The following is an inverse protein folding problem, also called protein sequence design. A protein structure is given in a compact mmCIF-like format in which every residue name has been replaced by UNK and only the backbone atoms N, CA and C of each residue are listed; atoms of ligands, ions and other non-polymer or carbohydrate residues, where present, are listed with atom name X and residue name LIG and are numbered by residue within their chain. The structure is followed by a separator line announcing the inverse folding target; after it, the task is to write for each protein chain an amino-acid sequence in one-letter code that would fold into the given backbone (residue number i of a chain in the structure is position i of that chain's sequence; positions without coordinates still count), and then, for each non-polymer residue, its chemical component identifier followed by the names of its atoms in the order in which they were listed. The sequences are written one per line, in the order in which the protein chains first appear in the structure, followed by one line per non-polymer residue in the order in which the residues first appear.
data_IF_089450094676
#
_entry.id   IF_089450094676
#
_cell.length_a   1.000
_cell.length_b   1.000
_cell.length_c   1.000
_cell.angle_alpha   90.00
_cell.angle_beta   90.00
_cell.angle_gamma   90.00
#
_symmetry.space_group_name_H-M   'P 1'
#
loop_
_entity.id
_entity.type
_entity.pdbx_description
1 polymer ?
#
# COMPACT_ATOMS: atom_id res chain seq x y z
N UNK A 1 9.64 -11.54 -13.87
CA UNK A 1 10.37 -10.49 -13.21
C UNK A 1 10.62 -9.21 -13.88
N UNK A 2 11.59 -9.12 -15.11
CA UNK A 2 11.94 -8.52 -15.64
C UNK A 2 11.71 -7.38 -16.27
N UNK A 3 10.51 -7.95 -17.42
CA UNK A 3 8.93 -7.17 -17.98
C UNK A 3 8.68 -6.35 -16.88
N UNK A 4 8.49 -6.59 -15.55
CA UNK A 4 8.03 -5.70 -14.55
C UNK A 4 8.11 -4.82 -13.99
N UNK A 5 10.03 -4.92 -13.84
CA UNK A 5 10.84 -4.11 -13.58
C UNK A 5 10.85 -2.98 -14.77
N UNK A 6 11.10 -3.26 -16.12
CA UNK A 6 11.06 -2.07 -17.56
C UNK A 6 9.77 -1.26 -17.21
N UNK A 7 8.35 -2.02 -16.96
CA UNK A 7 7.27 -0.99 -17.16
C UNK A 7 7.49 -0.30 -15.74
N UNK A 8 7.38 -0.63 -14.78
CA UNK A 8 7.54 0.05 -13.29
C UNK A 8 8.28 1.31 -12.98
N UNK A 9 10.03 0.73 -14.14
CA UNK A 9 10.54 2.43 -14.11
C UNK A 9 10.85 3.02 -14.99
N UNK A 10 10.08 2.94 -16.29
CA UNK A 10 9.04 3.09 -16.76
C UNK A 10 8.16 4.59 -16.46
N UNK A 11 7.46 3.92 -16.14
CA UNK A 11 6.40 4.67 -15.44
C UNK A 11 6.83 6.01 -14.29
N UNK A 12 7.90 5.53 -13.14
CA UNK A 12 8.63 6.17 -12.05
C UNK A 12 9.47 7.95 -13.22
N UNK A 13 10.25 6.99 -14.02
CA UNK A 13 10.85 8.13 -15.08
C UNK A 13 9.53 8.97 -15.85
N UNK A 14 8.58 8.31 -16.42
CA UNK A 14 7.57 9.57 -17.02
C UNK A 14 6.49 10.13 -16.24
N UNK A 15 6.26 9.78 -15.21
CA UNK A 15 5.19 10.02 -14.27
C UNK A 15 5.94 9.99 -12.84
N UNK A 16 7.03 11.37 -12.72
CA UNK A 16 8.00 10.77 -11.32
C UNK A 16 6.88 10.64 -9.80
N UNK A 17 5.46 11.57 -10.11
CA UNK A 17 4.70 11.32 -8.63
C UNK A 17 4.09 10.20 -9.14
N UNK A 18 3.62 9.05 -9.59
CA UNK A 18 3.16 8.10 -9.54
C UNK A 18 2.78 7.65 -8.00
N UNK A 19 1.77 6.86 -7.92
CA UNK A 19 1.61 6.59 -6.65
C UNK A 19 1.06 4.68 -6.98
N UNK A 20 2.54 3.79 -6.51
CA UNK A 20 2.23 2.90 -7.28
C UNK A 20 1.61 1.82 -6.12
N UNK A 21 0.46 1.43 -6.83
CA UNK A 21 -0.26 0.18 -5.92
C UNK A 21 -0.07 -1.28 -6.57
N UNK A 22 -0.22 -2.08 -6.12
CA UNK A 22 -0.63 -3.70 -6.38
C UNK A 22 -0.75 -4.65 -5.04
N UNK A 23 -1.20 -5.73 -5.72
CA UNK A 23 -1.51 -7.13 -4.73
C UNK A 23 -1.11 -8.26 -5.11
N UNK A 24 -0.58 -9.18 -4.30
CA UNK A 24 0.33 -10.14 -4.76
C UNK A 24 -0.79 -11.24 -3.77
N UNK A 25 -0.29 -12.70 -4.29
CA UNK A 25 -0.84 -13.61 -3.46
C UNK A 25 0.43 -14.21 -3.51
N UNK A 26 0.87 -15.16 -2.27
CA UNK A 26 1.65 -15.70 -2.02
C UNK A 26 1.35 -17.09 -1.51
N UNK A 27 2.42 -18.14 -1.71
CA UNK A 27 1.57 -19.55 -1.47
C UNK A 27 0.57 -20.36 -2.64
N UNK A 28 0.85 -19.83 -3.74
CA UNK A 28 0.12 -20.33 -4.68
C UNK A 28 0.36 -21.55 -5.05
N UNK A 29 0.08 -22.61 -5.80
CA UNK A 29 0.83 -24.27 -6.08
C UNK A 29 2.02 -24.11 -6.86
N UNK A 30 3.19 -24.82 -6.33
CA UNK A 30 4.23 -24.45 -7.27
C UNK A 30 5.08 -23.45 -6.43
N UNK A 31 4.46 -22.40 -6.01
CA UNK A 31 5.63 -21.30 -5.54
C UNK A 31 6.39 -22.30 -4.12
N UNK A 32 8.17 -22.16 -5.09
CA UNK A 32 9.24 -22.29 -4.00
C UNK A 32 9.58 -21.49 -2.91
N UNK A 33 10.44 -22.01 -2.53
CA UNK A 33 10.84 -21.05 -1.66
C UNK A 33 12.02 -19.84 -2.16
N UNK A 34 12.73 -20.21 -3.37
CA UNK A 34 13.56 -19.53 -3.91
C UNK A 34 12.31 -18.42 -4.75
N UNK A 35 11.37 -18.84 -5.15
CA UNK A 35 10.59 -17.81 -5.99
C UNK A 35 10.14 -16.60 -4.53
N UNK A 36 9.32 -17.49 -3.61
CA UNK A 36 8.97 -16.15 -2.34
C UNK A 36 10.49 -15.23 -2.32
N UNK A 37 11.25 -15.86 -1.90
CA UNK A 37 12.92 -15.14 -1.84
C UNK A 37 12.84 -14.00 -2.66
N UNK A 38 12.96 -14.31 -4.19
CA UNK A 38 12.69 -13.27 -5.61
C UNK A 38 11.89 -12.59 -5.24
N UNK A 39 10.16 -12.67 -4.94
CA UNK A 39 9.51 -11.83 -4.46
C UNK A 39 9.11 -11.17 -3.26
N UNK A 40 10.25 -11.25 -1.97
CA UNK A 40 11.01 -10.30 -1.08
C UNK A 40 11.54 -9.24 -2.00
N UNK A 41 12.50 -9.72 -2.95
CA UNK A 41 13.67 -8.87 -3.28
C UNK A 41 13.19 -8.10 -4.11
N UNK A 42 12.30 -8.59 -5.12
CA UNK A 42 11.27 -7.26 -5.81
C UNK A 42 10.31 -6.76 -5.16
N UNK A 43 10.20 -6.85 -3.84
CA UNK A 43 9.30 -5.40 -3.49
C UNK A 43 9.45 -4.97 -2.53
N UNK A 44 11.27 -5.09 -2.51
CA UNK A 44 12.23 -4.34 -1.58
C UNK A 44 12.85 -3.44 -2.86
N UNK A 45 13.17 -3.56 -3.75
CA UNK A 45 13.93 -3.16 -4.99
C UNK A 45 12.62 -1.89 -5.76
N UNK A 46 11.39 -2.16 -5.92
CA UNK A 46 10.48 -1.33 -6.75
C UNK A 46 10.02 -0.25 -5.89
N UNK A 47 9.55 -1.14 -4.18
CA UNK A 47 8.85 0.01 -3.52
C UNK A 47 8.02 0.64 -3.46
N UNK A 48 7.28 -0.22 -3.11
CA UNK A 48 5.48 0.40 -3.93
C UNK A 48 5.18 1.07 -2.73
N UNK A 49 4.35 2.24 -3.19
CA UNK A 49 3.80 3.13 -2.00
C UNK A 49 2.04 2.34 -1.49
N UNK A 50 1.54 1.61 -2.04
CA UNK A 50 0.72 0.58 -1.49
C UNK A 50 0.99 -1.04 -2.17
N UNK A 51 0.67 -1.74 -0.78
CA UNK A 51 1.00 -3.51 -1.30
C UNK A 51 0.02 -3.96 -0.89
N UNK A 52 -1.11 -5.02 -1.04
CA UNK A 52 -2.03 -5.95 -0.21
C UNK A 52 -1.19 -7.00 -0.67
N UNK A 53 -1.12 -7.87 0.40
CA UNK A 53 -1.07 -9.50 0.33
C UNK A 53 -1.75 -10.71 0.62
N UNK A 54 -2.54 -11.86 -0.02
CA UNK A 54 -2.81 -12.43 0.13
C UNK A 54 -2.48 -13.96 0.52
N UNK A 55 -2.60 -14.55 1.37
CA UNK A 55 -2.00 -15.77 1.26
C UNK A 55 -3.26 -16.90 0.20
N UNK A 56 -2.87 -17.37 -0.45
CA UNK A 56 -3.66 -18.62 -1.57
C UNK A 56 -4.51 -18.93 -0.74
N UNK A 57 -6.41 -19.21 -1.10
CA UNK A 57 -6.84 -19.57 -0.47
C UNK A 57 -7.39 -20.80 -1.64
N UNK A 58 -7.22 -22.63 -1.56
CA UNK A 58 -7.33 -23.70 -2.61
C UNK A 58 -8.94 -23.23 -2.41
N UNK A 59 -9.32 -23.23 -3.60
CA UNK A 59 -11.52 -23.20 -3.71
C UNK A 59 -11.68 -24.14 -4.69
N UNK A 60 -12.27 -25.11 -4.03
CA UNK A 60 -13.23 -25.76 -4.89
C UNK A 60 -13.85 -25.08 -6.44
N UNK A 61 -13.46 -26.16 -7.52
CA UNK A 61 -14.27 -26.48 -9.05
C UNK A 61 -12.99 -24.30 -9.38
N UNK A 62 -12.00 -24.45 -8.90
CA UNK A 62 -10.48 -23.44 -9.56
C UNK A 62 -9.71 -24.65 -10.25
N UNK A 63 -8.95 -24.42 -11.19
CA UNK A 63 -8.11 -25.09 -11.91
C UNK A 63 -6.65 -24.75 -10.91
N UNK A 64 -6.82 -24.26 -9.81
CA UNK A 64 -5.44 -24.44 -8.83
C UNK A 64 -5.82 -25.28 -7.72
N UNK A 65 -7.28 -25.43 -7.77
CA UNK A 65 -7.46 -26.72 -6.91
C UNK A 65 -6.61 -28.00 -6.92
N UNK A 66 -6.43 -28.31 -8.19
CA UNK A 66 -6.22 -29.57 -8.73
C UNK A 66 -4.57 -29.50 -9.43
N UNK A 67 -4.53 -28.93 -9.16
CA UNK A 67 -2.96 -28.33 -9.28
C UNK A 67 -1.69 -29.19 -8.54
N UNK A 68 -0.67 -29.84 -8.74
CA UNK A 68 -0.17 -30.30 -8.09
C UNK A 68 1.17 -29.22 -6.98
N UNK A 69 1.40 -29.91 -5.82
CA UNK A 69 2.45 -29.00 -5.21
C UNK A 69 1.80 -27.91 -4.94
N UNK A 70 0.87 -28.00 -3.79
CA UNK A 70 0.14 -26.67 -2.82
C UNK A 70 1.64 -26.83 -2.18
N UNK A 71 0.85 -25.68 -1.32
CA UNK A 71 1.86 -24.83 -0.08
C UNK A 71 1.17 -24.88 0.94
N UNK A 72 1.63 -25.65 1.97
CA UNK A 72 0.80 -24.91 2.99
C UNK A 72 0.50 -24.30 3.51
N UNK A 73 -0.65 -23.99 4.11
CA UNK A 73 -1.88 -22.77 4.60
C UNK A 73 -1.02 -21.71 4.89
N UNK A 74 -0.35 -22.80 6.70
CA UNK A 74 0.82 -21.95 7.37
C UNK A 74 1.89 -21.25 6.86
N UNK A 75 2.02 -22.20 5.64
CA UNK A 75 3.34 -21.16 5.29
C UNK A 75 2.79 -20.14 3.81
N UNK A 76 1.71 -20.47 3.37
CA UNK A 76 1.31 -19.28 2.91
C UNK A 76 1.17 -17.52 3.70
N UNK A 77 0.18 -18.48 4.77
CA UNK A 77 0.41 -16.91 6.13
C UNK A 77 1.33 -16.70 6.42
N UNK A 78 2.46 -17.12 6.82
CA UNK A 78 4.14 -16.99 7.43
C UNK A 78 4.41 -16.26 6.02
N UNK A 79 4.34 -16.18 4.59
CA UNK A 79 5.09 -15.46 3.34
C UNK A 79 3.86 -14.06 3.79
N UNK A 80 2.61 -14.35 3.61
CA UNK A 80 2.22 -13.14 3.64
C UNK A 80 2.38 -11.95 4.77
N UNK A 81 2.55 -12.57 5.78
CA UNK A 81 3.09 -12.00 6.99
C UNK A 81 4.27 -10.84 7.02
N UNK A 82 5.15 -11.98 6.27
CA UNK A 82 6.81 -11.41 6.26
C UNK A 82 6.58 -10.50 5.00
N UNK A 83 5.82 -10.25 3.69
CA UNK A 83 5.63 -9.63 2.76
C UNK A 83 5.34 -8.09 3.12
N UNK A 84 4.04 -8.37 4.02
CA UNK A 84 3.52 -6.83 4.95
C UNK A 84 4.33 -6.63 5.89
N UNK A 85 5.40 -7.08 6.50
CA UNK A 85 6.59 -6.64 7.40
C UNK A 85 7.10 -6.06 6.60
N UNK A 86 7.70 -6.16 5.09
CA UNK A 86 8.90 -5.39 4.51
C UNK A 86 8.12 -4.23 4.46
N UNK A 87 6.39 -4.41 3.56
CA UNK A 87 5.97 -3.50 3.32
C UNK A 87 5.63 -2.29 3.82
N UNK A 88 5.31 -2.51 5.44
CA UNK A 88 5.34 -1.83 6.30
C UNK A 88 6.49 -0.48 6.74
N UNK A 89 8.16 -1.37 6.30
CA UNK A 89 8.94 -0.11 6.80
C UNK A 89 8.79 0.65 5.08
N UNK A 90 9.06 -0.01 3.97
CA UNK A 90 8.78 1.09 2.98
C UNK A 90 7.89 1.90 3.05
N UNK A 91 6.73 1.80 3.20
CA UNK A 91 5.53 2.94 3.46
C UNK A 91 5.70 4.12 4.36
N UNK A 92 6.44 3.26 5.47
CA UNK A 92 7.18 4.11 6.61
C UNK A 92 8.05 5.14 6.25
N UNK A 93 9.26 4.56 5.56
CA UNK A 93 10.07 4.97 4.76
C UNK A 93 9.36 6.23 3.76
N UNK A 94 8.62 5.70 2.83
CA UNK A 94 8.33 6.41 1.89
C UNK A 94 7.39 8.16 2.20
N UNK A 95 6.47 8.17 3.42
CA UNK A 95 6.12 8.94 3.79
C UNK A 95 6.46 9.45 4.75
N UNK A 96 7.95 9.22 5.21
CA UNK A 96 8.51 10.15 5.95
C UNK A 96 9.30 11.23 5.04
N UNK A 97 9.65 10.70 3.64
CA UNK A 97 9.95 11.37 2.64
C UNK A 97 8.71 12.90 2.18
N UNK A 98 7.72 12.36 3.08
CA UNK A 98 6.52 13.55 2.43
C UNK A 98 6.29 14.37 3.61
N UNK A 99 7.08 14.43 4.22
CA UNK A 99 7.19 15.62 6.08
C UNK A 99 7.57 16.92 5.50
N UNK A 100 6.48 17.93 5.89
CA UNK A 100 6.39 19.02 4.99
C UNK A 100 5.98 19.38 3.65
N UNK A 101 5.38 18.38 3.07
CA UNK A 101 4.64 18.68 1.91
C UNK A 101 3.19 19.19 2.31
N UNK A 102 3.08 19.95 1.16
CA UNK A 102 1.33 20.30 1.11
C UNK A 102 0.67 19.93 -0.26
N UNK A 103 -0.67 18.89 0.80
CA UNK A 103 -1.58 18.47 -0.42
C UNK A 103 -2.94 19.06 -0.45
N UNK A 104 -3.08 18.97 -1.04
CA UNK A 104 -5.04 19.18 -1.62
C UNK A 104 -6.09 17.24 -1.05
N UNK A 105 -6.37 18.00 0.06
CA UNK A 105 -6.94 17.13 0.86
C UNK A 105 -8.35 17.48 0.59
N UNK A 106 -9.50 16.36 -0.08
CA UNK A 106 -10.37 16.22 0.28
C UNK A 106 -11.39 15.82 1.48
N UNK A 107 -12.00 16.67 2.48
CA UNK A 107 -12.13 16.16 3.81
C UNK A 107 -13.47 15.03 3.39
N UNK A 108 -13.73 13.87 4.10
CA UNK A 108 -14.84 13.35 4.41
C UNK A 108 -15.06 13.13 5.14
N UNK A 109 -14.32 12.71 6.56
CA UNK A 109 -15.03 12.35 7.93
C UNK A 109 -14.64 13.22 8.70
N UNK A 110 -15.48 13.64 9.57
CA UNK A 110 -15.22 13.70 11.22
C UNK A 110 -15.69 12.95 12.41
N UNK A 111 -14.73 12.38 12.95
CA UNK A 111 -14.52 11.41 14.51
C UNK A 111 -15.27 12.61 15.69
N UNK A 112 -15.49 13.63 15.70
CA UNK A 112 -15.56 14.66 16.98
C UNK A 112 -14.13 15.56 17.49
N UNK A 113 -13.16 14.95 16.98
CA UNK A 113 -11.74 15.06 17.47
C UNK A 113 -10.94 15.73 16.14
N UNK A 114 -10.95 14.67 14.93
CA UNK A 114 -9.79 14.43 13.87
C UNK A 114 -10.98 14.95 12.59
N UNK A 115 -10.57 15.64 11.72
CA UNK A 115 -10.92 15.52 10.29
C UNK A 115 -10.14 14.26 9.67
N UNK A 116 -10.80 13.92 8.58
CA UNK A 116 -10.46 12.26 7.82
C UNK A 116 -10.27 12.72 6.68
N UNK A 117 -9.36 12.68 6.04
CA UNK A 117 -9.65 12.98 4.18
C UNK A 117 -8.57 11.69 3.29
N UNK A 118 -8.51 12.34 2.38
CA UNK A 118 -7.62 11.88 1.29
C UNK A 118 -7.01 12.65 0.18
N UNK A 119 -5.65 12.79 -0.10
CA UNK A 119 -5.16 13.32 -1.29
C UNK A 119 -5.02 12.26 -2.38
N UNK A 120 -4.62 12.91 -3.55
CA UNK A 120 -3.96 11.62 -4.78
C UNK A 120 -3.21 10.67 -4.38
N UNK A 121 -2.69 10.66 -2.76
CA UNK A 121 -1.84 10.01 -2.79
C UNK A 121 -2.46 8.48 -1.79
N UNK A 122 -3.93 8.56 -1.63
CA UNK A 122 -4.74 7.04 -1.68
C UNK A 122 -5.86 7.36 -2.54
N UNK A 123 -6.60 5.76 -3.21
CA UNK A 123 -7.26 5.19 -4.15
C UNK A 123 -8.64 5.57 -3.17
N UNK A 124 -9.59 6.34 -3.93
CA UNK A 124 -11.29 5.93 -3.05
C UNK A 124 -11.50 4.29 -3.06
N UNK A 125 -11.87 4.00 -1.53
CA UNK A 125 -12.39 3.19 -1.49
C UNK A 125 -10.95 1.92 -1.26
N UNK A 126 -9.96 2.33 -1.07
CA UNK A 126 -9.01 1.34 -0.63
C UNK A 126 -9.00 1.76 0.94
N UNK A 127 -8.61 1.08 1.66
CA UNK A 127 -8.01 1.15 3.35
C UNK A 127 -6.43 1.07 3.22
N UNK A 128 -5.76 2.09 2.13
CA UNK A 128 -4.30 2.33 2.20
C UNK A 128 -3.90 3.29 3.60
N UNK A 129 -4.88 4.01 4.00
CA UNK A 129 -4.96 5.16 4.80
C UNK A 129 -5.57 6.63 4.40
N UNK A 130 -5.07 7.81 5.56
CA UNK A 130 -6.22 8.76 5.44
C UNK A 130 -4.73 10.02 5.84
N UNK A 131 -5.59 10.98 5.58
CA UNK A 131 -4.95 12.03 6.28
C UNK A 131 -5.70 12.72 7.91
N UNK A 132 -5.02 12.35 8.43
CA UNK A 132 -5.60 12.90 9.93
C UNK A 132 -5.53 14.46 9.98
N UNK A 133 -6.16 15.00 10.24
CA UNK A 133 -6.36 16.42 10.29
C UNK A 133 -6.84 17.36 11.79
N UNK A 134 -5.80 17.56 12.22
CA UNK A 134 -6.63 18.79 13.76
C UNK A 134 -6.53 19.74 13.26
N UNK A 135 -7.84 20.17 13.44
CA UNK A 135 -8.04 21.85 13.25
C UNK A 135 -9.10 22.09 14.33
N UNK A 136 -8.78 23.77 14.40
CA UNK A 136 -9.29 24.35 15.44
C UNK A 136 -10.64 25.01 14.58
N UNK A 137 -10.40 24.94 13.02
CA UNK A 137 -11.32 25.96 12.12
C UNK A 137 -12.92 24.52 11.98
N UNK A 138 -13.89 24.71 11.87
CA UNK A 138 -15.02 23.82 10.98
C UNK A 138 -14.52 23.62 9.58
N UNK A 139 -14.16 22.34 9.36
CA UNK A 139 -13.75 21.71 7.89
C UNK A 139 -15.25 21.64 7.31
N UNK A 140 -15.85 21.68 5.94
CA UNK A 140 -16.99 20.92 5.18
C UNK A 140 -16.38 20.03 4.97
N UNK A 141 -17.27 18.24 5.10
CA UNK A 141 -17.10 17.59 4.12
C UNK A 141 -17.74 17.43 2.85
N UNK A 142 -17.17 17.26 1.89
CA UNK A 142 -16.99 17.30 0.57
C UNK A 142 -15.77 18.33 0.07
N UNK A 143 -15.17 19.10 0.39
CA UNK A 143 -14.75 20.52 0.41
C UNK A 143 -12.98 19.88 0.14
N UNK A 144 -11.96 20.19 -0.89
CA UNK A 144 -10.76 20.35 -0.74
C UNK A 144 -10.20 21.45 0.56
N UNK A 145 -9.38 21.57 1.49
CA UNK A 145 -8.04 22.13 2.15
C UNK A 145 -6.86 21.88 1.46
N UNK A 146 -5.99 22.75 1.83
CA UNK A 146 -4.38 22.58 1.80
C UNK A 146 -3.90 21.82 3.44
N UNK A 147 -3.47 20.83 3.17
CA UNK A 147 -2.86 20.01 4.45
C UNK A 147 -1.49 19.82 4.52
N UNK A 148 -0.86 20.59 5.58
CA UNK A 148 1.00 20.14 5.45
C UNK A 148 1.04 19.04 6.25
N UNK A 149 1.83 18.19 5.60
CA UNK A 149 2.32 17.02 6.54
C UNK A 149 3.00 17.18 7.29
N UNK A 150 2.90 17.19 8.76
CA UNK A 150 3.93 17.28 9.52
C UNK A 150 4.04 15.94 10.51
N UNK A 151 3.48 15.06 10.69
CA UNK A 151 4.01 13.53 11.54
C UNK A 151 3.59 12.64 10.33
N UNK A 152 4.07 10.90 10.15
CA UNK A 152 3.70 10.31 9.74
C UNK A 152 3.20 8.82 10.36
N UNK A 153 2.49 8.16 9.90
CA UNK A 153 2.83 6.25 10.63
C UNK A 153 2.82 5.39 9.14
N UNK A 154 2.78 4.42 9.35
CA UNK A 154 2.82 3.46 8.05
C UNK A 154 2.08 3.60 7.28
N UNK A 155 1.16 4.03 7.73
CA UNK A 155 -0.23 3.91 6.72
C UNK A 155 -1.17 5.10 6.50
N UNK A 156 -1.22 6.08 7.53
CA UNK A 156 -1.53 7.33 7.57
C UNK A 156 -0.46 8.30 7.55
N UNK A 157 -1.04 9.94 7.37
CA UNK A 157 -0.21 10.91 7.31
C UNK A 157 -1.33 11.70 8.19
N UNK A 158 -0.37 12.33 8.93
CA UNK A 158 -0.99 13.85 10.14
C UNK A 158 -0.11 15.09 9.71
N UNK A 159 -1.29 15.89 9.39
CA UNK A 159 -0.97 17.38 9.04
C UNK A 159 -2.08 18.24 9.88
N UNK A 160 -1.70 19.52 9.36
CA UNK A 160 -2.26 21.08 9.60
C UNK A 160 -2.61 21.97 8.62
N UNK A 161 -3.65 22.88 8.62
CA UNK A 161 -3.69 23.74 7.53
C UNK A 161 -3.08 24.80 7.67
#
# INVERSE_FOLDING_TARGET
REKYLQVINKIKKEIPNAILRTTLIVGFPGESKEDFEDLKDFVKEVKFDHLGVFAFSNEEDTEAYSMDNQVDEKIAKAREKEIMQIQKRISLSLNKNRINEIHDVLIEDFDGNNYYGRSYLYAPDAEDGYFIIKSQKNLIIGEYVKVKINAVTAYDVLGEL
#
